data_IF_010293870202
#
_entry.id   IF_010293870202
#
_cell.length_a   1.000
_cell.length_b   1.000
_cell.length_c   1.000
_cell.angle_alpha   90.00
_cell.angle_beta   90.00
_cell.angle_gamma   90.00
#
_symmetry.space_group_name_H-M   'P 1'
#
loop_
_entity.id
_entity.type
_entity.pdbx_description
1 polymer ?
#
# COMPACT_ATOMS: atom_id res chain seq x y z
N UNK A 1 -0.85 -15.63 16.75
CA UNK A 1 -1.34 -14.59 16.96
C UNK A 1 -0.05 -13.87 16.08
N UNK A 2 0.00 -12.88 15.51
CA UNK A 2 1.06 -12.37 14.80
C UNK A 2 1.50 -10.68 15.49
N UNK A 3 0.95 -10.52 16.22
CA UNK A 3 1.15 -9.13 17.21
C UNK A 3 2.57 -8.38 16.99
N UNK A 4 3.80 -9.48 17.65
CA UNK A 4 4.94 -9.06 17.58
C UNK A 4 5.78 -9.24 16.21
N UNK A 5 5.33 -9.62 15.43
CA UNK A 5 5.97 -9.46 14.13
C UNK A 5 5.28 -8.22 13.81
N UNK A 6 3.74 -8.01 13.29
CA UNK A 6 3.27 -7.22 12.93
C UNK A 6 3.28 -5.73 12.75
N UNK A 7 3.07 -6.04 14.47
CA UNK A 7 3.06 -4.41 15.03
C UNK A 7 4.41 -3.27 14.91
N UNK A 8 5.49 -4.09 15.17
CA UNK A 8 6.22 -3.39 14.91
C UNK A 8 6.92 -2.57 13.89
N UNK A 9 6.66 -3.26 12.81
CA UNK A 9 6.71 -3.18 11.13
C UNK A 9 5.74 -2.45 11.12
N UNK A 10 4.74 -1.84 11.71
CA UNK A 10 3.76 -0.71 10.94
C UNK A 10 4.18 0.42 11.90
N UNK A 11 4.56 0.41 13.25
CA UNK A 11 3.95 1.38 14.64
C UNK A 11 5.69 1.75 15.13
N UNK A 12 6.60 0.68 14.42
CA UNK A 12 8.22 1.13 15.10
C UNK A 12 8.27 0.02 16.41
N UNK A 13 9.62 -0.43 16.87
CA UNK A 13 9.77 -1.97 17.92
C UNK A 13 9.09 -0.81 18.93
N UNK A 14 9.63 0.28 19.83
CA UNK A 14 9.10 1.02 21.20
C UNK A 14 7.90 1.25 21.05
N UNK A 15 6.98 1.53 20.40
CA UNK A 15 5.67 1.82 20.80
C UNK A 15 4.78 0.38 20.86
N UNK A 16 5.49 -0.42 19.91
CA UNK A 16 4.77 -1.84 19.99
C UNK A 16 4.91 -2.63 21.07
N UNK A 17 5.97 -2.59 21.49
CA UNK A 17 6.83 -2.95 22.81
C UNK A 17 5.73 -2.32 24.14
N UNK A 18 5.74 -0.94 24.02
CA UNK A 18 5.04 -0.33 24.88
C UNK A 18 3.63 -0.93 25.20
N UNK A 19 2.68 -0.54 23.78
CA UNK A 19 1.72 -1.85 23.99
C UNK A 19 1.40 -2.93 24.35
N UNK A 20 1.70 -4.16 23.80
CA UNK A 20 2.17 -5.31 24.48
C UNK A 20 2.16 -5.74 25.55
N UNK A 21 3.21 -4.73 26.50
CA UNK A 21 3.85 -5.06 27.29
C UNK A 21 2.58 -4.41 28.63
N UNK A 22 1.89 -3.41 28.59
CA UNK A 22 0.94 -2.56 29.31
C UNK A 22 -0.08 -3.24 29.34
N UNK A 23 -0.40 -3.51 27.96
CA UNK A 23 -2.08 -3.93 27.93
C UNK A 23 -3.24 -2.78 27.23
N UNK A 24 -2.48 -1.53 26.96
CA UNK A 24 -3.19 -0.16 27.11
C UNK A 24 -3.96 -0.09 25.73
N UNK A 25 -4.99 0.74 26.02
CA UNK A 25 -5.75 0.90 24.17
C UNK A 25 -4.93 1.84 23.65
N UNK A 26 -4.85 2.12 22.56
CA UNK A 26 -4.03 2.84 21.59
C UNK A 26 -5.37 4.01 21.08
N UNK A 27 -5.45 4.79 21.10
CA UNK A 27 -6.72 5.55 20.46
C UNK A 27 -6.73 6.37 19.09
N UNK A 28 -7.47 6.60 18.49
CA UNK A 28 -7.53 6.59 16.96
C UNK A 28 -6.45 8.16 16.36
N UNK A 29 -6.32 9.31 16.89
CA UNK A 29 -5.51 10.09 16.63
C UNK A 29 -3.77 9.74 17.13
N UNK A 30 -3.87 8.37 18.34
CA UNK A 30 -2.46 8.40 18.34
C UNK A 30 -2.32 7.33 17.38
N UNK A 31 -3.21 6.10 17.12
CA UNK A 31 -2.72 5.64 15.76
C UNK A 31 -2.81 6.10 14.47
N UNK A 32 -3.29 7.14 14.23
CA UNK A 32 -2.69 7.82 13.01
C UNK A 32 -1.48 8.60 13.21
N UNK A 33 -1.05 8.79 13.89
CA UNK A 33 0.24 9.74 13.90
C UNK A 33 1.73 8.86 14.17
N UNK A 34 0.91 7.18 14.54
CA UNK A 34 1.69 6.27 14.86
C UNK A 34 2.27 5.69 13.32
N UNK A 35 0.93 5.66 12.25
CA UNK A 35 1.10 5.12 10.70
C UNK A 35 0.30 4.16 10.83
N UNK A 36 -0.35 3.59 12.09
CA UNK A 36 -1.51 2.31 12.28
C UNK A 36 -2.58 3.06 11.05
N UNK A 37 -2.84 3.99 11.37
CA UNK A 37 -4.00 3.99 10.62
C UNK A 37 -3.53 5.62 9.48
N UNK A 38 -3.90 4.96 8.12
CA UNK A 38 -3.76 5.85 7.27
C UNK A 38 -4.21 7.38 7.35
N UNK A 39 -5.90 7.45 7.56
CA UNK A 39 -6.03 8.41 8.01
C UNK A 39 -7.28 8.48 9.22
N UNK A 40 -8.40 9.62 9.59
CA UNK A 40 -8.68 9.19 10.42
C UNK A 40 -10.16 9.99 9.74
N UNK A 41 -11.39 9.44 9.77
CA UNK A 41 -12.86 10.26 9.20
C UNK A 41 -13.70 10.05 10.33
N UNK A 42 -14.78 10.97 10.19
CA UNK A 42 -15.82 11.09 10.94
C UNK A 42 -16.61 9.84 10.92
N UNK A 43 -18.07 9.09 11.82
CA UNK A 43 -18.06 7.67 11.83
C UNK A 43 -19.08 7.87 10.45
N UNK A 44 -19.70 8.88 10.31
CA UNK A 44 -20.51 8.54 9.32
C UNK A 44 -19.91 8.57 7.88
N UNK A 45 -18.52 8.56 7.79
CA UNK A 45 -17.97 9.32 6.34
C UNK A 45 -17.42 8.28 6.21
N UNK A 46 -16.62 7.11 7.33
CA UNK A 46 -15.95 6.23 6.57
C UNK A 46 -16.15 5.14 6.01
N UNK A 47 -17.66 4.65 5.52
CA UNK A 47 -17.76 4.35 4.54
C UNK A 47 -17.65 4.40 3.48
N UNK A 48 -17.71 5.84 3.01
CA UNK A 48 -17.52 6.39 1.51
C UNK A 48 -16.43 7.07 1.42
N UNK A 49 -15.30 7.16 2.23
CA UNK A 49 -13.97 7.72 1.94
C UNK A 49 -13.73 6.49 1.73
N UNK A 50 -13.71 5.22 2.35
CA UNK A 50 -13.61 3.49 2.17
C UNK A 50 -13.64 3.40 0.60
N UNK A 51 -15.04 3.61 0.01
CA UNK A 51 -15.56 2.98 -1.08
C UNK A 51 -14.78 3.61 -2.31
N UNK A 52 -14.56 4.96 -2.25
CA UNK A 52 -13.45 6.16 -3.17
C UNK A 52 -12.58 5.68 -3.16
N UNK A 53 -11.85 5.02 -1.77
CA UNK A 53 -10.24 4.96 -2.21
C UNK A 53 -10.48 3.60 -3.07
N UNK A 54 -11.43 2.68 -2.80
CA UNK A 54 -11.30 1.36 -3.34
C UNK A 54 -11.31 1.39 -4.79
N UNK A 55 -12.46 2.51 -5.24
CA UNK A 55 -12.71 2.60 -6.33
C UNK A 55 -11.32 3.60 -7.29
N UNK A 56 -11.00 4.31 -6.45
CA UNK A 56 -9.74 4.91 -7.52
C UNK A 56 -8.49 3.73 -7.63
N UNK A 57 -8.47 3.06 -6.85
CA UNK A 57 -7.46 1.73 -6.87
C UNK A 57 -8.58 0.79 -8.04
N UNK A 58 -9.25 0.43 -7.60
CA UNK A 58 -10.10 -0.47 -8.84
C UNK A 58 -9.87 0.13 -10.72
N UNK A 59 -10.06 1.31 -10.60
CA UNK A 59 -10.41 2.10 -11.85
C UNK A 59 -8.62 1.90 -12.19
N UNK A 60 -7.92 1.78 -11.16
CA UNK A 60 -6.22 2.27 -11.72
C UNK A 60 -5.71 0.48 -12.16
N UNK A 61 -4.52 0.16 -12.68
CA UNK A 61 -3.91 -0.45 -13.63
C UNK A 61 -3.48 -1.37 -12.05
N UNK A 62 -4.73 -2.68 -12.86
CA UNK A 62 -4.95 -3.51 -11.82
C UNK A 62 -3.53 -4.92 -11.21
N UNK A 63 -3.54 -4.89 -12.70
CA UNK A 63 -2.05 -6.41 -12.75
C UNK A 63 -0.67 -5.28 -11.89
N UNK A 64 -0.14 -4.09 -11.81
CA UNK A 64 0.65 -3.56 -11.78
C UNK A 64 0.28 -2.96 -9.89
N UNK A 65 -0.68 -2.90 -9.62
CA UNK A 65 -1.09 -3.13 -8.71
C UNK A 65 -1.12 -4.17 -7.75
N UNK A 66 -1.07 -5.29 -7.96
CA UNK A 66 -0.70 -6.46 -7.77
C UNK A 66 0.32 -7.02 -7.67
N UNK A 67 1.31 -6.78 -8.49
CA UNK A 67 2.88 -6.87 -8.62
C UNK A 67 3.81 -5.99 -7.25
N UNK A 68 2.84 -4.38 -7.34
CA UNK A 68 3.43 -4.11 -6.34
C UNK A 68 3.44 -4.40 -5.47
N UNK A 69 1.94 -4.70 -4.68
CA UNK A 69 1.98 -5.31 -3.39
C UNK A 69 2.46 -6.78 -2.98
N UNK A 70 2.44 -7.36 -4.32
CA UNK A 70 3.70 -8.74 -3.75
C UNK A 70 5.03 -8.21 -3.45
N UNK A 71 5.61 -7.19 -4.17
CA UNK A 71 6.83 -6.28 -3.76
C UNK A 71 6.97 -6.02 -2.50
N UNK A 72 5.96 -4.99 -1.81
CA UNK A 72 5.69 -4.28 -0.53
C UNK A 72 5.55 -5.27 0.84
N UNK A 73 4.93 -7.35 0.72
CA UNK A 73 5.03 -7.88 1.45
C UNK A 73 6.74 -8.55 1.23
N UNK A 74 6.67 -9.27 0.17
CA UNK A 74 8.05 -9.84 0.32
C UNK A 74 9.41 -8.85 0.87
N UNK A 75 9.56 -7.37 0.52
CA UNK A 75 10.43 -6.81 1.20
C UNK A 75 10.89 -7.01 2.81
N UNK A 76 9.71 -7.59 3.47
CA UNK A 76 9.68 -7.60 4.84
C UNK A 76 10.65 -9.11 5.38
N UNK A 77 11.10 -9.60 4.54
CA UNK A 77 12.06 -10.81 4.40
C UNK A 77 13.58 -10.66 3.25
N UNK A 78 13.28 -9.47 2.65
CA UNK A 78 14.44 -9.67 2.23
C UNK A 78 15.80 -8.44 2.25
N UNK A 79 17.00 -8.43 2.28
CA UNK A 79 17.96 -7.90 2.06
C UNK A 79 17.61 -6.88 1.23
N UNK A 80 17.62 -5.00 1.72
CA UNK A 80 17.79 -3.77 0.70
C UNK A 80 18.04 -4.05 -0.45
N UNK A 81 19.11 -4.47 -1.29
CA UNK A 81 19.61 -4.76 -2.21
C UNK A 81 19.20 -5.67 -3.21
N UNK A 82 18.54 -7.25 -2.83
CA UNK A 82 17.37 -7.67 -3.53
C UNK A 82 16.37 -7.38 -3.55
N UNK A 83 15.39 -6.29 -2.62
CA UNK A 83 14.45 -5.74 -2.72
C UNK A 83 14.75 -4.97 -4.01
N UNK A 84 15.36 -4.32 -4.29
CA UNK A 84 15.73 -2.95 -5.48
C UNK A 84 15.88 -4.57 -6.43
N UNK A 85 16.54 -4.76 -6.71
CA UNK A 85 16.70 -5.89 -7.73
C UNK A 85 15.55 -6.55 -8.08
N UNK A 86 14.16 -7.26 -7.24
CA UNK A 86 13.58 -7.61 -7.69
C UNK A 86 11.96 -6.12 -8.03
N UNK A 87 12.45 -4.74 -7.15
CA UNK A 87 11.76 -4.51 -7.76
C UNK A 87 11.70 -3.90 -9.57
N UNK A 88 12.71 -3.82 -9.95
CA UNK A 88 13.51 -3.92 -11.00
C UNK A 88 12.66 -4.27 -12.14
N UNK A 89 13.33 -6.14 -12.08
CA UNK A 89 12.55 -7.21 -12.77
C UNK A 89 10.63 -6.69 -12.62
N UNK A 90 10.46 -6.62 -11.46
CA UNK A 90 8.82 -6.84 -11.56
C UNK A 90 8.39 -5.40 -12.42
N UNK A 91 9.59 -3.93 -12.27
CA UNK A 91 9.09 -2.70 -13.20
C UNK A 91 9.00 -3.22 -14.62
N UNK A 92 10.10 -3.76 -15.15
CA UNK A 92 10.28 -4.66 -16.69
C UNK A 92 9.08 -5.62 -16.32
N UNK A 93 8.57 -6.16 -16.57
CA UNK A 93 7.42 -6.82 -16.23
C UNK A 93 6.06 -5.73 -16.72
N UNK A 94 6.07 -5.55 -15.87
CA UNK A 94 5.01 -4.09 -16.08
C UNK A 94 4.79 -3.38 -16.80
N UNK A 95 6.42 -3.00 -17.56
CA UNK A 95 6.45 -2.11 -19.09
C UNK A 95 5.92 -3.26 -20.23
N UNK A 96 5.98 -4.60 -19.68
CA UNK A 96 5.62 -4.77 -20.91
C UNK A 96 3.77 -4.70 -21.33
N UNK A 97 2.89 -4.45 -20.32
CA UNK A 97 1.23 -4.46 -20.17
C UNK A 97 1.07 -3.64 -21.25
N UNK A 98 -0.23 -3.94 -21.16
CA UNK A 98 -1.08 -3.01 -22.38
C UNK A 98 -1.09 -1.43 -21.99
N UNK A 99 -1.63 -2.03 -20.09
CA UNK A 99 -2.08 -0.84 -19.58
C UNK A 99 -0.99 -0.01 -18.78
N UNK A 100 0.42 -0.31 -19.18
CA UNK A 100 1.41 0.79 -19.55
C UNK A 100 1.36 1.51 -20.99
N UNK A 101 1.02 1.13 -21.81
CA UNK A 101 0.96 1.58 -22.88
C UNK A 101 0.02 2.53 -23.39
N UNK A 102 -0.60 2.36 -22.46
CA UNK A 102 -2.38 3.22 -22.46
C UNK A 102 -1.78 4.32 -21.53
N UNK A 103 -1.21 4.02 -20.33
CA UNK A 103 -0.68 5.24 -19.19
C UNK A 103 0.10 5.94 -20.18
N UNK A 104 1.17 5.82 -20.75
CA UNK A 104 2.44 6.07 -21.26
C UNK A 104 1.66 7.21 -22.93
N UNK A 105 0.67 6.84 -23.40
CA UNK A 105 0.16 7.72 -24.43
C UNK A 105 -0.66 8.73 -23.94
N UNK A 106 -1.33 8.38 -22.41
CA UNK A 106 -2.57 9.50 -21.98
C UNK A 106 -1.30 10.33 -21.59
N UNK A 107 -0.82 10.15 -20.70
CA UNK A 107 0.31 11.23 -20.39
C UNK A 107 1.00 11.91 -21.68
N UNK A 108 1.23 11.42 -22.51
CA UNK A 108 1.81 12.07 -23.47
C UNK A 108 1.01 13.31 -23.77
N UNK A 109 -0.80 12.60 -23.94
CA UNK A 109 -1.88 13.13 -24.59
C UNK A 109 -2.34 14.16 -23.73
N UNK A 110 -1.85 14.07 -22.04
CA UNK A 110 -2.02 15.11 -20.98
C UNK A 110 -3.80 14.36 -20.84
N UNK A 111 -4.21 13.09 -21.22
CA UNK A 111 -5.87 12.84 -21.14
C UNK A 111 -5.26 11.83 -19.55
N UNK A 112 -6.78 11.39 -19.10
CA UNK A 112 -6.87 10.58 -17.78
C UNK A 112 -6.72 8.98 -18.54
N UNK A 113 -6.05 8.19 -18.55
CA UNK A 113 -5.79 6.47 -19.34
C UNK A 113 -7.17 6.05 -18.01
N UNK A 114 -7.23 5.04 -19.39
CA UNK A 114 -8.50 3.81 -18.85
C UNK A 114 -7.59 2.33 -18.58
N UNK A 115 -7.56 2.11 -18.21
CA UNK A 115 -7.29 0.91 -17.55
C UNK A 115 -7.96 -0.58 -17.93
N UNK A 116 -7.40 -1.74 -17.95
CA UNK A 116 -8.17 -2.71 -18.27
C UNK A 116 -7.60 -4.30 -17.47
N UNK A 117 -6.53 -3.79 -16.82
CA UNK A 117 -5.99 -4.79 -15.87
C UNK A 117 -5.35 -5.42 -17.05
N UNK A 118 -4.44 -5.15 -18.08
CA UNK A 118 -3.64 -6.24 -18.95
C UNK A 118 -2.52 -5.34 -19.91
#
# INVERSE_FOLDING_TARGET
MGACAILPRIIGHGRASELLYTGRFMDADEGERWGFFNRIEAPESVLEAAQALALSLAQGPSYAHAVTKRQLHAEWDMPVDAAIDAEARAQAECMTTKDFHRAFEAFSAKRTPVFEGN
#
